data_IF_237572402465
#
_entry.id   IF_237572402465
#
_cell.length_a   1.000
_cell.length_b   1.000
_cell.length_c   1.000
_cell.angle_alpha   90.00
_cell.angle_beta   90.00
_cell.angle_gamma   90.00
#
_symmetry.space_group_name_H-M   'P 1'
#
loop_
_entity.id
_entity.type
_entity.pdbx_description
1 polymer ?
#
# COMPACT_ATOMS: atom_id res chain seq x y z
N UNK A 1 27.92 15.50 17.22
CA UNK A 1 26.95 16.41 17.76
C UNK A 1 25.74 16.27 16.80
N UNK A 2 24.50 15.30 17.04
CA UNK A 2 23.29 16.06 17.45
C UNK A 2 22.88 16.37 16.79
N UNK A 3 21.61 16.56 15.64
CA UNK A 3 20.64 15.88 16.02
C UNK A 3 19.46 17.31 16.17
N UNK A 4 18.56 17.07 14.94
CA UNK A 4 17.29 17.90 15.50
C UNK A 4 16.68 17.17 14.14
N UNK A 5 16.30 15.77 14.08
CA UNK A 5 15.49 14.94 13.47
C UNK A 5 13.91 15.10 14.02
N UNK A 6 12.88 16.60 13.98
CA UNK A 6 12.07 16.72 14.70
C UNK A 6 11.25 15.68 14.66
N UNK A 7 11.43 15.10 16.57
CA UNK A 7 10.06 13.46 16.90
C UNK A 7 8.48 14.17 16.62
N UNK A 8 7.87 14.25 15.81
CA UNK A 8 6.53 14.18 15.79
C UNK A 8 6.10 13.05 15.93
N UNK A 9 5.84 12.87 17.55
CA UNK A 9 5.38 11.72 18.38
C UNK A 9 3.84 11.12 17.52
N UNK A 10 3.33 10.47 16.79
CA UNK A 10 1.67 10.14 16.26
C UNK A 10 1.36 9.87 17.65
N UNK A 11 0.51 10.57 18.25
CA UNK A 11 -0.93 10.31 19.05
C UNK A 11 -1.90 10.07 18.17
N UNK A 12 -2.26 8.64 18.28
CA UNK A 12 -3.10 7.72 18.33
C UNK A 12 -4.30 8.31 17.90
N UNK A 13 -4.94 9.02 16.98
CA UNK A 13 -6.02 9.44 16.98
C UNK A 13 -7.10 8.61 17.16
N UNK A 14 -8.06 8.44 17.91
CA UNK A 14 -8.98 7.01 18.63
C UNK A 14 -10.18 6.99 17.13
N UNK A 15 -10.56 5.13 17.45
CA UNK A 15 -11.17 4.69 16.42
C UNK A 15 -12.56 5.42 15.56
N UNK A 16 -12.11 5.01 13.94
CA UNK A 16 -12.90 4.88 13.27
C UNK A 16 -14.55 6.43 12.71
N UNK A 17 -13.90 7.86 12.10
CA UNK A 17 -14.11 7.99 11.19
C UNK A 17 -13.19 8.20 10.11
N UNK A 18 -13.83 7.47 8.97
CA UNK A 18 -13.28 8.03 7.43
C UNK A 18 -13.92 9.44 7.17
N UNK A 19 -13.64 10.59 7.47
CA UNK A 19 -13.93 11.50 7.53
C UNK A 19 -12.07 11.75 6.55
N UNK A 20 -12.07 11.97 5.15
CA UNK A 20 -10.97 12.67 4.54
C UNK A 20 -11.02 14.34 4.61
N UNK A 21 -9.51 14.82 5.77
CA UNK A 21 -10.03 15.38 6.17
C UNK A 21 -9.70 16.89 4.71
N UNK A 22 -9.97 17.59 4.41
CA UNK A 22 -10.14 18.35 3.32
C UNK A 22 -8.97 19.48 3.27
N UNK A 23 -7.48 19.00 3.06
CA UNK A 23 -6.37 18.73 3.18
C UNK A 23 -6.05 17.58 2.48
N UNK A 24 -6.21 16.69 2.17
CA UNK A 24 -5.84 15.85 1.22
C UNK A 24 -5.50 16.26 -0.33
N UNK A 25 -4.70 16.85 -0.18
CA UNK A 25 -3.47 16.90 -1.64
C UNK A 25 -4.22 17.18 -2.56
N UNK A 26 -4.55 17.96 -3.12
CA UNK A 26 -4.73 18.82 -4.84
C UNK A 26 -3.60 18.50 -5.44
N UNK A 27 -2.54 17.10 -5.05
CA UNK A 27 -1.30 16.92 -5.93
C UNK A 27 -1.61 15.72 -6.71
N UNK A 28 -1.79 16.67 -8.22
CA UNK A 28 -1.91 15.88 -9.83
C UNK A 28 -2.87 15.12 -10.15
N UNK A 29 -3.57 14.40 -8.89
CA UNK A 29 -4.44 12.69 -9.22
C UNK A 29 -5.69 13.83 -9.18
N UNK A 30 -6.32 15.03 -8.94
CA UNK A 30 -7.56 15.22 -8.68
C UNK A 30 -7.90 15.54 -10.72
N UNK A 31 -6.93 16.32 -11.12
CA UNK A 31 -7.47 16.22 -12.57
C UNK A 31 -7.01 15.26 -13.43
N UNK A 32 -6.49 14.50 -13.01
CA UNK A 32 -5.96 13.16 -13.57
C UNK A 32 -7.34 12.42 -13.91
N UNK A 33 -8.09 11.93 -11.82
CA UNK A 33 -9.77 11.42 -12.45
C UNK A 33 -10.49 12.31 -13.50
N UNK A 34 -10.63 13.32 -12.66
CA UNK A 34 -11.75 14.37 -13.95
C UNK A 34 -11.28 13.94 -15.46
N UNK A 35 -10.50 13.46 -15.72
CA UNK A 35 -10.50 13.10 -17.40
C UNK A 35 -10.57 11.89 -17.58
N UNK A 36 -10.48 10.92 -16.45
CA UNK A 36 -11.18 9.68 -16.84
C UNK A 36 -12.07 9.24 -16.57
N UNK A 37 -12.79 10.20 -15.80
CA UNK A 37 -14.51 10.04 -15.88
C UNK A 37 -15.08 10.54 -16.57
N UNK A 38 -14.61 11.37 -17.57
CA UNK A 38 -15.01 11.68 -18.76
C UNK A 38 -14.79 11.16 -19.95
N UNK A 39 -13.66 10.21 -20.17
CA UNK A 39 -13.10 9.22 -21.15
C UNK A 39 -13.57 8.00 -20.85
N UNK A 40 -14.66 7.63 -19.48
CA UNK A 40 -15.06 6.26 -19.32
C UNK A 40 -15.55 6.46 -18.13
N UNK A 41 -17.48 7.21 -18.47
CA UNK A 41 -18.36 7.62 -17.28
C UNK A 41 -18.84 6.17 -16.89
N UNK A 42 -18.28 5.24 -17.34
CA UNK A 42 -19.19 4.03 -16.54
C UNK A 42 -18.41 3.21 -15.79
N UNK A 43 -16.74 3.81 -15.83
CA UNK A 43 -15.77 3.27 -14.97
C UNK A 43 -15.95 3.93 -13.30
N UNK A 44 -16.56 3.55 -12.30
CA UNK A 44 -16.49 3.88 -11.39
C UNK A 44 -15.00 4.27 -10.59
N UNK A 45 -14.59 5.12 -10.25
CA UNK A 45 -13.01 5.66 -10.04
C UNK A 45 -12.87 4.85 -8.39
N UNK A 46 -12.07 4.57 -8.14
CA UNK A 46 -11.84 3.91 -6.56
C UNK A 46 -11.00 4.27 -5.94
N UNK A 47 -9.84 4.68 -6.36
CA UNK A 47 -8.74 5.41 -5.83
C UNK A 47 -7.51 5.08 -7.09
N UNK A 48 -6.26 5.51 -7.09
CA UNK A 48 -5.16 5.85 -7.77
C UNK A 48 -4.32 4.96 -7.22
N UNK A 49 -3.36 4.35 -8.38
CA UNK A 49 -2.43 3.27 -8.01
C UNK A 49 -1.07 3.79 -6.96
N UNK A 50 -0.88 5.28 -6.83
CA UNK A 50 0.02 6.13 -6.02
C UNK A 50 -0.55 5.98 -4.56
N UNK A 51 -1.89 6.02 -4.31
CA UNK A 51 -2.70 6.25 -2.86
C UNK A 51 -2.69 4.29 -2.46
N UNK A 52 -2.86 3.38 -3.64
CA UNK A 52 -2.60 1.97 -3.37
C UNK A 52 -0.96 1.87 -2.84
N UNK A 53 0.02 2.09 -3.41
CA UNK A 53 1.50 2.01 -2.69
C UNK A 53 1.63 2.35 -1.40
N UNK A 54 1.01 3.56 -1.64
CA UNK A 54 1.21 4.54 -0.11
C UNK A 54 0.19 3.93 0.98
N UNK A 55 -0.79 3.29 0.86
CA UNK A 55 -1.32 2.92 1.80
C UNK A 55 -0.49 1.40 2.29
N UNK A 56 0.19 0.67 1.33
CA UNK A 56 0.87 -0.52 1.47
C UNK A 56 2.27 -0.01 2.30
N UNK A 57 3.08 0.94 2.28
CA UNK A 57 4.06 1.31 2.59
C UNK A 57 3.40 1.93 3.47
N UNK A 58 2.43 2.44 4.03
CA UNK A 58 2.51 3.24 5.64
C UNK A 58 1.98 1.47 6.21
N UNK A 59 1.47 0.17 5.32
CA UNK A 59 1.22 -0.80 6.81
C UNK A 59 2.46 -1.23 6.78
N UNK A 60 3.95 -1.43 6.04
CA UNK A 60 4.73 -1.48 6.38
C UNK A 60 5.98 -1.15 7.23
N UNK A 61 5.39 0.06 7.83
CA UNK A 61 6.45 0.95 8.42
C UNK A 61 5.18 0.36 9.42
N UNK A 62 4.09 0.11 10.01
CA UNK A 62 3.40 -0.05 11.22
C UNK A 62 3.59 -1.39 11.40
N UNK A 63 3.79 -2.01 11.06
CA UNK A 63 4.73 -3.82 11.07
C UNK A 63 6.14 -3.97 11.35
N UNK A 64 6.35 -2.68 11.66
CA UNK A 64 8.10 -2.77 11.97
C UNK A 64 8.75 -3.50 10.57
N UNK A 65 8.25 -3.38 9.68
CA UNK A 65 9.16 -3.83 8.73
C UNK A 65 9.94 -3.22 7.52
N UNK A 66 9.75 -1.36 7.86
CA UNK A 66 10.81 -1.03 7.00
C UNK A 66 12.40 -1.11 6.89
N UNK A 67 13.31 -2.00 7.95
CA UNK A 67 14.65 -2.33 8.33
C UNK A 67 14.16 -3.37 6.87
N UNK A 68 13.48 -4.23 7.26
CA UNK A 68 13.54 -5.16 6.78
C UNK A 68 13.23 -5.55 4.42
N UNK A 69 12.45 -4.26 4.72
CA UNK A 69 11.94 -3.53 3.34
C UNK A 69 13.43 -2.73 2.87
N UNK A 70 14.29 -2.16 3.34
CA UNK A 70 15.20 -1.78 3.25
C UNK A 70 16.32 -2.91 2.32
N UNK A 71 16.80 -3.82 3.40
CA UNK A 71 18.08 -4.32 3.70
C UNK A 71 17.83 -5.64 3.15
N UNK A 72 16.33 -6.15 3.09
CA UNK A 72 16.40 -7.67 2.41
C UNK A 72 15.33 -8.03 1.15
N UNK A 73 16.64 -8.35 0.16
CA UNK A 73 16.18 -8.18 -0.99
C UNK A 73 14.37 -9.44 -1.48
N UNK A 74 14.75 -9.85 -0.97
CA UNK A 74 13.09 -11.05 -0.88
C UNK A 74 11.68 -10.39 -0.51
N UNK A 75 12.01 -9.39 0.91
CA UNK A 75 10.93 -8.80 1.23
C UNK A 75 10.86 -7.58 0.43
N UNK A 76 11.25 -7.04 -0.08
CA UNK A 76 11.37 -5.88 -0.54
C UNK A 76 11.01 -6.24 -2.16
N UNK A 77 11.37 -7.28 -2.96
CA UNK A 77 10.55 -7.73 -3.90
C UNK A 77 9.35 -8.04 -4.01
N UNK A 78 9.28 -8.98 -2.62
CA UNK A 78 7.37 -9.47 -2.31
C UNK A 78 6.91 -8.04 -2.21
N UNK A 79 6.87 -6.85 -1.40
CA UNK A 79 6.12 -5.98 -1.40
C UNK A 79 5.96 -5.32 -2.74
N UNK A 80 7.00 -4.92 -3.27
CA UNK A 80 6.94 -4.28 -4.96
C UNK A 80 5.77 -5.25 -5.38
N UNK A 81 6.48 -6.05 -5.69
CA UNK A 81 5.28 -7.59 -6.40
C UNK A 81 3.75 -7.40 -5.86
N UNK A 82 3.56 -6.95 -4.69
CA UNK A 82 2.11 -6.94 -3.95
C UNK A 82 1.68 -5.65 -4.82
N UNK A 83 2.68 -4.53 -4.78
CA UNK A 83 2.26 -3.26 -4.59
C UNK A 83 2.05 -3.41 -6.86
N UNK A 84 1.95 -4.06 -7.60
CA UNK A 84 2.00 -4.38 -8.83
C UNK A 84 0.89 -4.96 -9.34
N UNK A 85 0.40 -5.67 -8.38
CA UNK A 85 -0.65 -6.82 -9.08
C UNK A 85 -2.11 -5.78 -9.33
N UNK A 86 -2.77 -4.36 -9.23
CA UNK A 86 -3.54 -4.09 -9.76
C UNK A 86 -3.47 -3.10 -11.71
N UNK A 87 -1.62 -3.76 -11.78
CA UNK A 87 -1.45 -3.31 -13.38
C UNK A 87 -1.68 -4.85 -13.74
N UNK A 88 -1.99 -6.02 -12.88
CA UNK A 88 -1.78 -7.56 -14.12
C UNK A 88 -3.60 -7.16 -14.55
N UNK A 89 -4.01 -8.03 -15.70
CA UNK A 89 -5.34 -8.53 -16.24
C UNK A 89 -6.22 -8.82 -14.75
N UNK A 90 -7.57 -8.46 -14.83
CA UNK A 90 -8.63 -8.83 -13.61
C UNK A 90 -8.61 -10.15 -13.13
N UNK A 91 -8.78 -10.86 -14.26
CA UNK A 91 -8.27 -12.64 -14.41
C UNK A 91 -7.11 -12.99 -13.16
N UNK A 92 -5.84 -12.50 -13.46
CA UNK A 92 -4.23 -13.02 -13.15
C UNK A 92 -4.72 -12.24 -11.92
N UNK A 93 -4.70 -11.08 -10.78
CA UNK A 93 -4.85 -10.41 -9.75
C UNK A 93 -4.96 -11.31 -8.62
N UNK A 94 -5.75 -12.28 -8.62
CA UNK A 94 -6.17 -13.14 -7.61
C UNK A 94 -5.18 -14.72 -7.64
N UNK A 95 -5.01 -14.84 -8.38
CA UNK A 95 -3.72 -15.64 -9.16
C UNK A 95 -2.59 -15.66 -8.47
N UNK A 96 -1.84 -14.87 -8.66
CA UNK A 96 -1.08 -14.00 -8.82
C UNK A 96 -0.74 -13.48 -7.08
N UNK A 97 -1.76 -13.19 -6.24
CA UNK A 97 -1.85 -12.74 -4.80
C UNK A 97 -1.16 -13.72 -4.81
N UNK A 98 -1.93 -14.96 -4.31
CA UNK A 98 -1.53 -16.28 -3.73
C UNK A 98 -0.75 -16.61 -4.41
N UNK A 99 0.24 -16.66 -5.30
CA UNK A 99 1.36 -17.42 -5.53
C UNK A 99 2.29 -16.63 -4.91
N UNK A 100 2.20 -15.04 -4.85
CA UNK A 100 2.96 -14.28 -4.17
C UNK A 100 2.92 -14.34 -2.50
N UNK A 101 1.85 -15.00 -1.94
CA UNK A 101 1.78 -15.62 -0.52
C UNK A 101 2.43 -16.36 -0.27
N UNK A 102 2.10 -17.56 -0.97
CA UNK A 102 2.68 -18.86 -0.89
C UNK A 102 4.74 -19.02 -0.92
N UNK A 103 5.04 -18.07 -0.29
CA UNK A 103 6.78 -18.20 -0.65
C UNK A 103 7.72 -19.25 0.19
N UNK A 104 8.60 -19.73 -0.48
CA UNK A 104 9.34 -21.28 -0.14
C UNK A 104 10.21 -20.91 1.10
N UNK A 105 10.15 -19.21 1.72
CA UNK A 105 11.15 -18.88 2.31
C UNK A 105 11.09 -18.97 3.94
N UNK A 106 10.87 -19.47 4.59
CA UNK A 106 10.27 -19.25 6.16
C UNK A 106 9.97 -18.66 6.80
N UNK A 107 11.26 -17.52 6.57
CA UNK A 107 11.44 -16.05 7.13
C UNK A 107 10.88 -14.96 6.55
N UNK A 108 10.41 -14.82 5.05
CA UNK A 108 9.77 -14.17 4.51
C UNK A 108 8.30 -14.47 4.74
N UNK A 109 7.97 -15.29 4.64
CA UNK A 109 6.33 -16.09 5.12
C UNK A 109 6.02 -15.61 6.66
N UNK A 110 6.50 -15.68 7.40
CA UNK A 110 6.63 -15.15 9.01
C UNK A 110 7.06 -13.74 8.88
N UNK A 111 7.30 -13.05 7.64
CA UNK A 111 7.32 -10.99 8.57
C UNK A 111 6.46 -10.53 7.11
N UNK A 112 6.00 -11.38 6.68
CA UNK A 112 5.33 -10.63 5.72
C UNK A 112 3.68 -10.97 5.86
N UNK A 113 3.42 -12.25 6.64
CA UNK A 113 2.06 -12.49 7.19
C UNK A 113 0.67 -11.83 6.95
N UNK A 114 1.64 -10.77 7.92
CA UNK A 114 0.44 -9.92 8.70
C UNK A 114 -0.20 -8.88 7.48
N UNK A 115 0.89 -8.65 6.65
CA UNK A 115 0.61 -7.84 5.39
C UNK A 115 -0.31 -8.73 4.07
N UNK A 116 -0.10 -9.38 4.25
CA UNK A 116 -0.75 -10.40 3.73
C UNK A 116 -2.37 -10.70 4.11
N UNK A 117 -2.59 -10.45 5.62
CA UNK A 117 -3.80 -10.52 5.82
C UNK A 117 -4.61 -9.01 5.88
N UNK A 118 -3.89 -8.01 6.12
CA UNK A 118 -4.20 -6.88 5.69
C UNK A 118 -5.14 -6.65 4.31
N UNK A 119 -4.61 -7.64 3.22
CA UNK A 119 -4.85 -7.66 2.09
C UNK A 119 -6.31 -8.33 1.77
N UNK A 120 -6.56 -9.85 2.47
CA UNK A 120 -7.45 -10.51 2.24
C UNK A 120 -8.54 -10.02 3.08
N UNK A 121 -8.59 -8.75 3.68
CA UNK A 121 -9.79 -8.11 4.59
C UNK A 121 -10.49 -7.67 3.90
N UNK A 122 -9.75 -7.13 2.68
CA UNK A 122 -10.45 -5.70 1.51
C UNK A 122 -10.79 -6.50 0.22
#
# INVERSE_FOLDING_TARGET
MNQARRKLTPTLPPSNSFDISDGYQTTASGETFLICDKLHPESAHKGCHFHFNQCIYRRIQLLGLATAYSQVELVRSCCRKLMALPLLPTQEVETSFYNLRAPAHPTVKKQLRDLFLYFDDY
#
